data_IF_321706321300
#
_entry.id   IF_321706321300
#
_cell.length_a   1.000
_cell.length_b   1.000
_cell.length_c   1.000
_cell.angle_alpha   90.00
_cell.angle_beta   90.00
_cell.angle_gamma   90.00
#
_symmetry.space_group_name_H-M   'P 1'
#
loop_
_entity.id
_entity.type
_entity.pdbx_description
1 polymer ?
#
# COMPACT_ATOMS: atom_id res chain seq x y z
N UNK A 1 -8.96 -10.14 -24.50
CA UNK A 1 -8.51 -10.23 -23.09
C UNK A 1 -7.79 -8.64 -22.41
N UNK A 2 -8.57 -8.08 -21.65
CA UNK A 2 -7.62 -7.17 -21.08
C UNK A 2 -6.65 -7.71 -19.99
N UNK A 3 -5.29 -6.82 -20.54
CA UNK A 3 -3.95 -7.43 -19.74
C UNK A 3 -4.26 -6.84 -18.84
N UNK A 4 -4.13 -7.42 -17.48
CA UNK A 4 -4.30 -7.69 -16.09
C UNK A 4 -3.15 -6.42 -15.68
N UNK A 5 -3.33 -4.83 -16.08
CA UNK A 5 -3.05 -3.68 -15.52
C UNK A 5 -2.99 -4.09 -13.96
N UNK A 6 -1.81 -4.06 -13.33
CA UNK A 6 -1.44 -4.33 -11.91
C UNK A 6 -3.05 -3.43 -11.17
N UNK A 7 -3.31 -3.89 -9.66
CA UNK A 7 -4.02 -3.86 -9.06
C UNK A 7 -4.53 -2.51 -8.42
N UNK A 8 -3.54 -1.11 -8.93
CA UNK A 8 -2.77 0.40 -8.45
C UNK A 8 -2.36 -0.11 -7.04
N UNK A 9 -1.66 1.39 -6.85
CA UNK A 9 -0.78 1.38 -5.43
C UNK A 9 -1.46 0.68 -4.07
N UNK A 10 -2.82 1.11 -3.71
CA UNK A 10 -3.75 1.41 -2.67
C UNK A 10 -3.77 -0.29 -2.58
N UNK A 11 -5.01 -0.86 -3.61
CA UNK A 11 -5.35 -2.22 -3.35
C UNK A 11 -4.02 -3.30 -3.00
N UNK A 12 -2.75 -3.10 -4.18
CA UNK A 12 -1.68 -3.33 -4.22
C UNK A 12 -1.09 -3.55 -2.17
N UNK A 13 -1.01 -2.53 -1.91
CA UNK A 13 -0.62 -2.17 -0.71
C UNK A 13 -1.12 -2.87 0.82
N UNK A 14 -2.98 -3.03 0.08
CA UNK A 14 -4.13 -3.73 1.16
C UNK A 14 -3.88 -5.19 1.38
N UNK A 15 -3.58 -5.32 -0.17
CA UNK A 15 -2.96 -6.92 -0.14
C UNK A 15 -1.83 -7.75 0.57
N UNK A 16 -0.83 -6.10 0.29
CA UNK A 16 0.37 -6.97 0.84
C UNK A 16 0.83 -6.81 2.39
N UNK A 17 -0.11 -5.89 3.07
CA UNK A 17 -0.01 -5.39 4.35
C UNK A 17 -0.86 -6.65 5.28
N UNK A 18 -2.39 -6.75 4.86
CA UNK A 18 -2.95 -7.81 4.67
C UNK A 18 -2.19 -9.70 4.84
N UNK A 19 -1.49 -10.35 3.97
CA UNK A 19 -0.46 -10.73 4.07
C UNK A 19 0.84 -10.75 4.92
N UNK A 20 1.71 -9.50 4.96
CA UNK A 20 2.75 -9.20 6.39
C UNK A 20 2.37 -9.15 7.56
N UNK A 21 1.10 -9.05 8.06
CA UNK A 21 0.29 -8.77 9.28
C UNK A 21 1.11 -8.17 9.98
N UNK A 22 1.89 -7.21 9.77
CA UNK A 22 3.17 -6.32 10.65
C UNK A 22 3.11 -5.17 9.69
N UNK A 23 3.46 -3.84 10.30
CA UNK A 23 3.94 -2.78 9.97
C UNK A 23 4.97 -2.53 8.52
N UNK A 24 4.68 -2.28 7.64
CA UNK A 24 5.82 -2.00 6.43
C UNK A 24 5.86 -0.77 6.16
N UNK A 25 7.45 -0.66 5.86
CA UNK A 25 7.51 0.64 5.16
C UNK A 25 6.89 1.01 3.95
N UNK A 26 6.78 2.23 3.10
CA UNK A 26 6.20 2.60 1.54
C UNK A 26 6.98 1.48 0.82
N UNK A 27 8.56 1.56 0.85
CA UNK A 27 9.38 0.49 0.11
C UNK A 27 9.03 -0.90 0.29
N UNK A 28 8.81 -1.33 1.36
CA UNK A 28 8.75 -2.61 1.45
C UNK A 28 7.86 -3.03 0.79
N UNK A 29 6.45 -2.46 0.78
CA UNK A 29 4.99 -2.64 0.40
C UNK A 29 5.22 -2.55 -0.86
N UNK A 30 6.00 -1.69 -1.82
CA UNK A 30 5.95 -1.96 -3.61
C UNK A 30 6.63 -2.78 -3.54
N UNK A 31 8.22 -2.96 -2.98
CA UNK A 31 8.75 -4.14 -3.48
C UNK A 31 8.23 -5.14 -3.06
N UNK A 32 7.52 -5.53 -2.08
CA UNK A 32 6.09 -7.21 -2.05
C UNK A 32 5.20 -7.15 -3.47
N UNK A 33 4.66 -5.73 -3.16
CA UNK A 33 3.53 -6.07 -4.51
C UNK A 33 4.16 -6.09 -5.80
N UNK A 34 5.35 -5.81 -5.86
CA UNK A 34 6.08 -6.08 -7.47
C UNK A 34 6.20 -7.51 -7.62
N UNK A 35 7.03 -8.35 -6.27
CA UNK A 35 7.06 -9.49 -6.53
C UNK A 35 6.23 -10.58 -6.07
N UNK A 36 4.76 -10.18 -5.55
CA UNK A 36 3.38 -10.87 -5.64
C UNK A 36 2.80 -10.43 -6.91
N UNK A 37 3.53 -9.68 -8.13
CA UNK A 37 3.16 -9.59 -9.22
C UNK A 37 1.68 -8.46 -9.18
N UNK A 38 1.39 -7.76 -7.76
CA UNK A 38 0.20 -6.98 -7.93
C UNK A 38 0.79 -5.65 -8.14
N UNK A 39 1.49 -5.11 -8.63
CA UNK A 39 2.11 -4.04 -9.11
C UNK A 39 2.84 -3.79 -9.86
N UNK A 40 2.70 -3.46 -11.30
CA UNK A 40 3.74 -2.86 -12.04
C UNK A 40 4.02 -1.32 -12.27
N UNK A 41 5.17 -0.86 -12.01
CA UNK A 41 5.95 0.58 -12.36
C UNK A 41 6.52 0.50 -12.98
N UNK A 42 6.45 1.95 -13.83
CA UNK A 42 7.67 2.45 -15.08
C UNK A 42 8.24 3.51 -14.37
N UNK A 43 7.57 3.55 -13.56
CA UNK A 43 8.60 5.42 -12.71
C UNK A 43 9.79 5.12 -11.98
N UNK A 44 10.40 5.59 -11.16
CA UNK A 44 11.46 6.15 -10.94
C UNK A 44 11.12 6.08 -9.23
N UNK A 45 10.04 6.19 -8.74
CA UNK A 45 9.87 6.37 -7.80
C UNK A 45 8.68 5.96 -6.72
N UNK A 46 8.07 4.86 -7.29
CA UNK A 46 6.85 4.25 -6.58
C UNK A 46 6.71 4.44 -5.01
N UNK A 47 8.11 4.23 -4.29
CA UNK A 47 7.50 4.01 -3.22
C UNK A 47 7.17 5.78 -2.41
N UNK A 48 7.74 6.51 -2.89
CA UNK A 48 7.06 7.78 -2.54
C UNK A 48 5.92 8.60 -3.15
N UNK A 49 5.64 7.96 -4.49
CA UNK A 49 4.37 7.82 -4.86
C UNK A 49 2.44 7.09 -3.58
N UNK A 50 3.56 5.84 -3.47
CA UNK A 50 2.79 5.08 -2.26
C UNK A 50 2.36 5.93 -0.80
N UNK A 51 3.39 6.13 -0.49
CA UNK A 51 3.83 7.37 0.70
C UNK A 51 2.67 8.49 0.24
N UNK A 52 2.16 9.20 -0.66
CA UNK A 52 2.09 10.33 -0.65
C UNK A 52 0.41 10.02 -0.72
N UNK A 53 0.01 8.81 -1.46
CA UNK A 53 -1.47 8.07 -1.80
C UNK A 53 -1.88 7.30 0.19
N UNK A 54 -1.20 6.96 0.35
CA UNK A 54 -1.33 6.63 2.01
C UNK A 54 -1.67 7.51 2.78
N UNK A 55 -0.75 8.28 2.60
CA UNK A 55 -0.87 9.66 3.48
C UNK A 55 -2.20 10.69 3.11
N UNK A 56 -2.24 10.52 1.90
CA UNK A 56 -3.66 11.58 1.76
C UNK A 56 -4.65 10.85 2.08
N UNK A 57 -4.91 9.36 1.82
CA UNK A 57 -6.03 8.81 1.56
C UNK A 57 -6.35 8.59 3.49
N UNK A 58 -5.36 8.45 4.55
CA UNK A 58 -5.70 8.56 5.81
C UNK A 58 -5.82 10.00 6.54
N UNK A 59 -5.56 10.85 5.77
CA UNK A 59 -5.88 12.04 6.04
C UNK A 59 -7.12 12.55 5.54
N UNK A 60 -7.66 11.87 4.54
CA UNK A 60 -9.06 12.39 4.24
C UNK A 60 -10.41 11.19 4.90
N UNK A 61 -9.66 10.22 5.30
CA UNK A 61 -10.89 9.21 5.64
C UNK A 61 -11.14 8.84 7.24
N UNK A 62 -9.50 9.66 8.02
CA UNK A 62 -9.35 9.64 9.11
C UNK A 62 -9.48 8.31 9.83
N UNK A 63 -10.74 8.22 10.73
CA UNK A 63 -11.12 6.81 11.66
C UNK A 63 -11.94 5.73 10.34
N UNK A 64 -12.08 6.53 9.50
CA UNK A 64 -12.82 5.81 8.61
C UNK A 64 -11.91 4.68 7.42
N UNK A 65 -10.43 5.50 7.58
CA UNK A 65 -9.43 4.76 6.71
C UNK A 65 -8.82 3.54 7.38
N UNK A 66 -9.02 2.62 6.26
CA UNK A 66 -8.45 1.12 6.49
C UNK A 66 -6.90 1.43 6.59
N UNK A 67 -6.23 2.09 6.65
CA UNK A 67 -4.86 2.34 6.75
C UNK A 67 -4.39 3.18 8.02
N UNK A 68 -3.46 2.78 8.30
CA UNK A 68 -3.06 3.27 9.75
C UNK A 68 -1.51 3.55 9.82
N UNK A 69 -0.55 4.38 10.41
CA UNK A 69 0.54 5.08 10.19
C UNK A 69 1.13 4.94 11.59
N UNK A 70 2.08 4.14 12.15
CA UNK A 70 2.54 3.23 12.86
C UNK A 70 3.95 3.55 13.25
N UNK A 71 4.90 3.45 14.15
CA UNK A 71 5.86 2.91 14.14
C UNK A 71 6.20 2.53 13.30
N UNK A 72 7.52 2.31 12.63
CA UNK A 72 7.45 1.41 11.42
C UNK A 72 7.13 1.08 10.22
N UNK A 73 6.03 2.06 9.60
CA UNK A 73 5.51 2.22 8.62
C UNK A 73 4.05 2.32 8.60
N UNK A 74 3.72 1.65 7.59
CA UNK A 74 2.31 1.67 7.65
C UNK A 74 1.85 0.01 8.00
N UNK A 75 0.21 -0.11 7.83
CA UNK A 75 -0.52 -1.15 8.72
C UNK A 75 -2.29 -1.00 8.48
N UNK A 76 -2.57 -2.09 8.22
CA UNK A 76 -3.67 -2.29 8.25
C UNK A 76 -4.96 -2.21 9.61
N UNK A 77 -5.90 -1.39 9.81
CA UNK A 77 -6.43 -0.91 10.90
C UNK A 77 -7.29 -1.77 10.98
N UNK A 78 -7.06 -3.00 12.28
CA UNK A 78 -8.21 -4.11 12.53
C UNK A 78 -9.04 -3.54 13.14
N UNK A 79 -10.09 -3.21 12.49
CA UNK A 79 -11.37 -2.65 12.46
C UNK A 79 -11.57 -3.93 13.27
N UNK A 80 -11.89 -3.44 15.16
CA UNK A 80 -13.01 -4.41 15.82
C UNK A 80 -14.11 -4.90 15.67
#
# INVERSE_FOLDING_TARGET
MPKNAGMGFLPSAKRVLSAAKRPLTAAEIVSRAIDMGLLETSGKTPANTLHALLMRHIRQDGRACEFEQVEGGFQLRKGS
#
